data_IF_961258034290
#
_entry.id   IF_961258034290
#
_cell.length_a   1.000
_cell.length_b   1.000
_cell.length_c   1.000
_cell.angle_alpha   90.00
_cell.angle_beta   90.00
_cell.angle_gamma   90.00
#
_symmetry.space_group_name_H-M   'P 1'
#
loop_
_entity.id
_entity.type
_entity.pdbx_description
1 polymer ?
#
# COMPACT_ATOMS: atom_id res chain seq x y z
N UNK A 1 -0.95 4.57 10.57
CA UNK A 1 0.63 5.60 10.18
C UNK A 1 -0.22 7.03 11.01
N UNK A 2 0.74 8.34 10.89
CA UNK A 2 0.11 9.61 11.59
C UNK A 2 -0.04 9.94 10.32
N UNK A 3 -0.77 11.01 10.06
CA UNK A 3 -1.98 12.22 9.40
C UNK A 3 -0.58 12.49 8.47
N UNK A 4 0.81 12.83 9.15
CA UNK A 4 1.76 13.43 8.10
C UNK A 4 2.56 12.57 7.29
N UNK A 5 2.10 11.06 7.74
CA UNK A 5 2.93 10.44 6.99
C UNK A 5 2.67 9.97 5.77
N UNK A 6 0.81 9.85 5.61
CA UNK A 6 0.25 9.42 4.79
C UNK A 6 0.22 11.08 3.76
N UNK A 7 0.09 12.29 4.15
CA UNK A 7 0.22 13.20 3.03
C UNK A 7 1.51 13.75 3.00
N UNK A 8 2.73 12.90 3.38
CA UNK A 8 4.07 13.07 2.76
C UNK A 8 3.96 11.71 1.40
N UNK A 9 3.50 10.44 1.88
CA UNK A 9 3.55 9.61 1.09
C UNK A 9 2.76 9.84 -0.59
N UNK A 10 1.38 10.81 -0.01
CA UNK A 10 0.78 11.50 -1.10
C UNK A 10 1.38 12.14 -2.48
N UNK A 11 2.02 13.44 -1.63
CA UNK A 11 2.58 13.94 -2.27
C UNK A 11 3.53 13.64 -3.10
N UNK A 12 4.59 12.85 -2.23
CA UNK A 12 5.57 11.89 -3.10
C UNK A 12 4.83 11.10 -3.95
N UNK A 13 3.57 11.05 -4.13
CA UNK A 13 3.68 9.88 -5.41
C UNK A 13 3.75 8.46 -5.05
N UNK A 14 3.77 7.79 -3.97
CA UNK A 14 4.12 6.64 -3.25
C UNK A 14 2.85 6.29 -2.45
N UNK A 15 2.54 4.83 -2.70
CA UNK A 15 1.38 3.62 -2.25
C UNK A 15 2.32 3.57 -0.59
N UNK A 16 1.67 4.27 0.20
CA UNK A 16 1.87 3.65 2.26
C UNK A 16 0.77 2.89 2.32
N UNK A 17 1.81 1.67 2.66
CA UNK A 17 1.03 0.43 2.94
C UNK A 17 1.38 0.59 4.58
N UNK A 18 0.62 -0.16 5.50
CA UNK A 18 0.91 0.06 6.74
C UNK A 18 -0.27 -1.21 7.71
N UNK A 19 0.30 -1.03 9.28
CA UNK A 19 -0.65 -2.03 9.81
C UNK A 19 -0.72 -3.09 9.55
N UNK A 20 0.44 -4.03 8.90
CA UNK A 20 0.86 -5.36 8.49
C UNK A 20 0.31 -6.27 9.71
N UNK A 21 -0.33 -6.98 9.38
CA UNK A 21 -1.12 -8.31 10.45
C UNK A 21 -0.37 -9.34 9.88
N UNK A 22 0.44 -10.46 9.52
CA UNK A 22 0.54 -11.94 8.65
C UNK A 22 0.25 -11.21 7.49
N UNK A 23 -0.66 -11.62 6.46
CA UNK A 23 -1.21 -11.72 5.47
C UNK A 23 -2.03 -10.32 4.84
N UNK A 24 -2.48 -9.82 6.17
CA UNK A 24 -3.34 -8.19 6.20
C UNK A 24 -2.40 -7.20 6.30
N UNK A 25 -3.22 -6.13 5.52
CA UNK A 25 -2.47 -4.81 5.56
C UNK A 25 -3.71 -4.18 5.18
N UNK A 26 -3.26 -2.31 5.67
CA UNK A 26 -4.29 -1.27 4.90
C UNK A 26 -3.21 -0.56 3.94
N UNK A 27 -3.90 -0.17 2.83
CA UNK A 27 -3.38 0.82 1.96
C UNK A 27 -4.02 1.94 1.91
N UNK A 28 -3.18 2.99 2.53
CA UNK A 28 -3.40 4.25 3.13
C UNK A 28 -3.31 5.68 1.74
N UNK A 29 -2.96 5.37 0.59
CA UNK A 29 -2.68 6.07 -0.71
C UNK A 29 -2.22 5.09 -1.63
N UNK A 30 -2.78 5.49 -2.86
CA UNK A 30 -2.87 5.12 -4.00
C UNK A 30 -2.85 3.44 -4.20
N UNK A 31 -4.39 3.06 -3.76
CA UNK A 31 -4.94 1.69 -3.36
C UNK A 31 -4.94 0.75 -4.54
N UNK A 32 -4.93 1.47 -5.76
CA UNK A 32 -5.32 1.10 -7.31
C UNK A 32 -3.68 0.76 -8.14
N UNK A 33 -2.86 1.08 -7.26
CA UNK A 33 -1.24 0.61 -7.82
C UNK A 33 -0.85 -0.92 -7.23
N UNK A 34 -1.99 -1.11 -6.04
CA UNK A 34 -1.55 -2.86 -5.68
C UNK A 34 -2.78 -3.79 -5.68
N UNK A 35 -2.34 -4.82 -6.81
CA UNK A 35 -3.46 -5.94 -6.96
C UNK A 35 -3.07 -6.86 -6.10
N UNK A 36 -4.31 -6.84 -5.18
CA UNK A 36 -4.59 -8.19 -4.35
C UNK A 36 -5.00 -9.17 -4.89
N UNK A 37 -4.09 -10.09 -5.04
CA UNK A 37 -4.31 -11.53 -5.68
C UNK A 37 -3.00 -12.38 -6.33
N UNK A 38 -3.05 -13.79 -6.70
CA UNK A 38 -2.45 -14.76 -6.72
C UNK A 38 -0.99 -13.87 -7.65
N UNK A 39 0.07 -13.80 -7.14
CA UNK A 39 1.31 -13.46 -8.26
C UNK A 39 1.00 -14.22 -9.82
N UNK A 40 1.38 -13.36 -10.94
CA UNK A 40 1.56 -14.37 -12.05
C UNK A 40 2.45 -15.48 -12.17
N UNK A 41 1.63 -16.38 -12.52
CA UNK A 41 2.73 -17.54 -12.48
C UNK A 41 3.61 -17.46 -13.76
N UNK A 42 4.89 -16.88 -13.80
CA UNK A 42 5.72 -16.67 -15.27
C UNK A 42 6.22 -18.27 -14.67
N UNK A 43 5.91 -19.40 -16.03
CA UNK A 43 6.17 -20.04 -16.47
C UNK A 43 7.61 -20.01 -17.19
#
# INVERSE_FOLDING_TARGET
PTALAIRTAQEAGMTLVALVRGDDFDIFTHPDRVVCGVAKHVA
#
